data_IF_420357824856
#
_entry.id   IF_420357824856
#
_cell.length_a   1.000
_cell.length_b   1.000
_cell.length_c   1.000
_cell.angle_alpha   90.00
_cell.angle_beta   90.00
_cell.angle_gamma   90.00
#
_symmetry.space_group_name_H-M   'P 1'
#
loop_
_entity.id
_entity.type
_entity.pdbx_description
1 polymer ?
#
# COMPACT_ATOMS: atom_id res chain seq x y z
N UNK A 1 6.90 -14.27 -6.87
CA UNK A 1 6.31 -13.13 -6.59
C UNK A 1 5.19 -12.87 -5.89
N UNK A 2 4.87 -12.13 -4.74
CA UNK A 2 3.75 -11.57 -3.93
C UNK A 2 3.59 -10.19 -4.40
N UNK A 3 2.38 -9.93 -4.45
CA UNK A 3 1.91 -7.99 -4.93
C UNK A 3 1.48 -8.23 -3.39
N UNK A 4 1.82 -6.68 -2.94
CA UNK A 4 1.14 -6.58 -1.49
C UNK A 4 0.89 -5.17 -1.78
N UNK A 5 -0.34 -4.62 -1.10
CA UNK A 5 -0.76 -3.40 -0.72
C UNK A 5 -0.33 -2.55 0.56
N UNK A 6 0.22 -1.75 1.14
CA UNK A 6 -0.11 -1.38 2.18
C UNK A 6 -0.22 -0.17 2.46
N UNK A 7 -1.36 0.45 3.00
CA UNK A 7 -1.93 1.59 3.07
C UNK A 7 -2.71 1.85 4.41
N UNK A 8 -2.54 3.38 4.98
CA UNK A 8 -3.13 3.79 6.44
C UNK A 8 -4.41 4.62 5.46
N UNK A 9 -5.56 4.56 6.23
CA UNK A 9 -7.15 5.05 5.65
C UNK A 9 -7.41 5.18 7.14
N UNK A 10 -9.03 6.12 6.61
CA UNK A 10 -9.67 6.42 8.14
C UNK A 10 -11.03 5.36 7.61
N UNK A 11 -12.03 5.91 8.24
CA UNK A 11 -13.33 4.97 8.67
C UNK A 11 -13.86 4.78 7.15
N UNK A 12 -14.01 6.03 6.24
CA UNK A 12 -14.22 6.84 4.81
C UNK A 12 -13.34 6.08 3.44
N UNK A 13 -12.48 5.38 3.83
CA UNK A 13 -11.05 5.17 3.58
C UNK A 13 -10.28 6.42 2.36
N UNK A 14 -10.25 7.19 3.46
CA UNK A 14 -9.65 8.53 2.69
C UNK A 14 -8.01 8.56 3.65
N UNK A 15 -7.52 8.65 2.19
CA UNK A 15 -5.77 8.69 2.56
C UNK A 15 -5.33 10.26 2.01
N UNK A 16 -5.48 10.98 1.91
CA UNK A 16 -4.94 12.43 1.65
C UNK A 16 -5.97 13.50 1.51
N UNK A 17 -5.36 14.33 1.63
CA UNK A 17 -5.92 15.56 1.42
C UNK A 17 -4.78 16.71 0.98
N UNK A 18 -5.06 17.32 -0.46
CA UNK A 18 -4.46 18.44 -0.48
C UNK A 18 -2.50 18.20 -1.19
N UNK A 19 -3.05 16.70 -1.60
CA UNK A 19 -1.56 16.00 -2.02
C UNK A 19 -0.50 15.82 -0.56
N UNK A 20 -1.43 15.53 0.84
CA UNK A 20 -0.91 15.23 2.17
C UNK A 20 -1.61 14.08 2.64
N UNK A 21 -0.40 13.10 3.48
CA UNK A 21 -1.13 12.15 4.19
C UNK A 21 -2.08 12.86 5.42
N UNK A 22 -3.68 12.30 5.80
CA UNK A 22 -4.28 12.64 6.89
C UNK A 22 -3.83 13.13 8.01
N UNK A 23 -3.03 11.43 8.17
CA UNK A 23 -2.79 11.28 9.80
C UNK A 23 -1.06 11.07 9.47
N UNK A 24 -0.66 11.16 10.66
CA UNK A 24 0.46 10.70 11.04
C UNK A 24 0.65 9.60 12.31
N UNK A 25 0.94 8.41 12.16
CA UNK A 25 0.47 7.22 12.66
C UNK A 25 1.98 7.25 13.16
N UNK A 26 2.75 7.24 14.24
CA UNK A 26 3.93 6.62 14.66
C UNK A 26 4.36 4.82 14.51
N UNK A 27 3.19 4.23 15.24
CA UNK A 27 3.23 2.85 15.14
C UNK A 27 2.98 2.10 13.56
N UNK A 28 2.47 3.21 12.52
CA UNK A 28 2.48 2.69 11.46
C UNK A 28 3.43 2.74 10.37
N UNK A 29 4.25 3.91 10.76
CA UNK A 29 5.68 4.42 10.15
C UNK A 29 6.64 3.32 10.61
N UNK A 30 6.38 2.58 11.72
CA UNK A 30 7.38 1.76 12.38
C UNK A 30 6.94 0.04 11.88
N UNK A 31 5.55 0.02 11.57
CA UNK A 31 5.19 -1.15 10.48
C UNK A 31 5.48 -1.05 9.36
N UNK A 32 5.85 -0.07 8.64
CA UNK A 32 5.95 0.25 7.22
C UNK A 32 6.98 -0.18 7.39
N UNK A 33 8.06 0.30 8.17
CA UNK A 33 9.45 -0.07 7.49
C UNK A 33 9.87 -1.33 7.45
N UNK A 34 9.71 -2.07 8.80
CA UNK A 34 9.28 -3.59 9.34
C UNK A 34 9.61 -4.02 7.66
N UNK A 35 7.97 -4.19 7.65
CA UNK A 35 7.54 -4.36 6.18
C UNK A 35 8.13 -4.78 4.99
N UNK A 36 8.79 -3.55 4.30
CA UNK A 36 9.08 -3.12 3.10
C UNK A 36 10.53 -2.94 3.36
N UNK A 37 11.34 -3.07 4.78
CA UNK A 37 12.90 -3.05 4.63
C UNK A 37 13.44 -4.26 4.11
N UNK A 38 14.44 -4.73 2.94
CA UNK A 38 15.19 -5.64 1.94
C UNK A 38 14.12 -6.12 1.23
N UNK A 39 12.86 -5.23 0.94
CA UNK A 39 11.89 -5.61 -0.13
C UNK A 39 12.10 -4.49 -1.50
N UNK A 40 11.39 -4.54 -2.46
CA UNK A 40 11.12 -3.68 -3.63
C UNK A 40 9.47 -3.11 -3.18
N UNK A 41 9.57 -1.62 -3.85
CA UNK A 41 8.57 -0.43 -3.04
C UNK A 41 8.33 0.32 -4.47
N UNK A 42 7.20 -0.07 -4.99
CA UNK A 42 6.52 0.33 -6.03
C UNK A 42 6.01 1.75 -5.67
N UNK A 43 6.01 3.05 -5.62
CA UNK A 43 5.30 4.07 -6.10
C UNK A 43 4.55 5.18 -7.50
N UNK A 44 3.85 6.14 -7.28
CA UNK A 44 3.77 6.65 -8.21
C UNK A 44 4.90 8.06 -8.06
N UNK A 45 4.67 9.07 -8.87
CA UNK A 45 5.76 10.54 -9.22
C UNK A 45 5.48 11.32 -7.70
N UNK A 46 4.34 11.23 -7.40
CA UNK A 46 3.77 12.26 -6.37
C UNK A 46 3.74 11.71 -4.89
N UNK A 47 3.98 10.60 -4.68
CA UNK A 47 4.26 9.90 -3.72
C UNK A 47 5.44 10.14 -3.13
N UNK A 48 6.51 9.55 -4.50
CA UNK A 48 8.00 9.84 -4.51
C UNK A 48 8.21 11.30 -3.71
N UNK A 49 7.68 12.32 -4.58
CA UNK A 49 8.03 13.81 -3.91
C UNK A 49 7.63 14.02 -2.41
N UNK A 50 6.62 13.34 -2.14
CA UNK A 50 6.31 13.30 -0.52
C UNK A 50 7.45 12.94 0.15
N UNK A 51 8.40 12.02 0.37
CA UNK A 51 9.08 11.55 0.76
C UNK A 51 10.22 12.47 0.99
N UNK A 52 10.34 12.88 2.56
CA UNK A 52 10.91 13.86 3.09
C UNK A 52 12.58 13.79 2.41
N UNK A 53 12.61 12.73 2.70
CA UNK A 53 14.38 12.10 2.20
C UNK A 53 14.87 11.88 0.47
N UNK A 54 13.75 11.84 0.17
CA UNK A 54 13.81 11.15 -1.29
C UNK A 54 13.48 9.12 -1.21
N UNK A 55 14.51 8.52 -1.63
CA UNK A 55 14.41 7.40 -1.52
C UNK A 55 15.12 6.65 -0.73
N UNK A 56 13.64 5.69 -0.30
CA UNK A 56 13.73 4.88 1.25
C UNK A 56 15.15 4.13 1.32
N UNK A 57 15.92 3.79 2.28
CA UNK A 57 16.76 3.13 2.60
C UNK A 57 17.05 1.93 2.71
N UNK A 58 17.68 0.67 2.17
CA UNK A 58 17.39 -0.58 2.33
C UNK A 58 16.43 -1.02 1.13
N UNK A 59 15.71 -0.66 0.26
CA UNK A 59 14.69 -0.56 -0.58
C UNK A 59 15.33 -0.57 -2.28
N UNK A 60 14.77 -1.58 -2.47
CA UNK A 60 14.78 -1.28 -3.86
C UNK A 60 13.34 -0.32 -4.27
N UNK A 61 14.03 0.87 -4.42
CA UNK A 61 12.83 1.96 -4.46
C UNK A 61 12.63 2.15 -6.43
N UNK A 62 11.26 1.79 -6.93
CA UNK A 62 10.75 2.00 -8.06
C UNK A 62 9.71 3.31 -8.18
N UNK A 63 9.97 3.89 -8.88
CA UNK A 63 8.91 5.09 -9.16
C UNK A 63 8.53 5.35 -10.55
N UNK A 64 7.10 5.19 -10.54
CA UNK A 64 6.49 5.39 -11.96
C UNK A 64 5.92 6.04 -11.83
N UNK A 65 6.42 6.49 -13.86
CA UNK A 65 6.04 8.53 -14.62
C UNK A 65 5.80 7.82 -16.00
N UNK A 66 5.25 7.96 -16.15
CA UNK A 66 4.85 8.62 -17.89
C UNK A 66 6.85 9.58 -18.73
N UNK A 67 7.63 10.67 -17.55
CA UNK A 67 8.34 11.09 -17.86
C UNK A 67 9.51 10.15 -17.81
N UNK A 68 10.46 10.34 -18.48
CA UNK A 68 11.89 9.99 -18.45
C UNK A 68 12.19 10.57 -17.43
N UNK A 69 12.62 10.00 -16.03
CA UNK A 69 13.34 10.56 -14.58
C UNK A 69 14.36 10.52 -14.13
N UNK A 70 15.16 10.85 -13.63
CA UNK A 70 16.66 10.18 -13.42
C UNK A 70 16.72 10.92 -11.89
N UNK A 71 16.25 9.85 -10.87
CA UNK A 71 16.02 10.24 -9.14
C UNK A 71 17.13 8.96 -8.47
N UNK A 72 18.21 9.55 -8.13
CA UNK A 72 18.72 8.89 -7.38
C UNK A 72 18.51 7.91 -6.60
N UNK A 73 19.08 6.93 -6.24
CA UNK A 73 18.49 6.14 -5.36
C UNK A 73 17.08 4.99 -5.89
N UNK A 74 16.74 5.79 -6.96
CA UNK A 74 15.32 5.41 -7.74
C UNK A 74 15.28 4.58 -8.98
N UNK A 75 14.64 3.48 -9.39
CA UNK A 75 14.70 3.19 -10.75
C UNK A 75 12.79 3.43 -11.33
N UNK A 76 13.45 3.86 -12.35
CA UNK A 76 11.68 4.55 -12.92
C UNK A 76 11.74 3.63 -14.09
N UNK A 77 10.18 3.52 -13.87
CA UNK A 77 9.36 2.84 -15.40
C UNK A 77 8.33 3.63 -15.59
N UNK A 78 7.56 3.18 -17.11
CA UNK A 78 6.86 3.99 -17.15
C UNK A 78 5.75 3.34 -17.01
N UNK A 79 5.52 2.04 -16.97
CA UNK A 79 4.22 1.35 -16.54
C UNK A 79 4.39 -0.02 -15.34
N UNK A 80 3.56 -0.09 -14.44
CA UNK A 80 3.48 -0.85 -13.45
C UNK A 80 3.42 -2.17 -14.18
N UNK A 81 3.23 -2.66 -15.34
CA UNK A 81 3.68 -3.95 -15.93
C UNK A 81 5.24 -4.28 -16.68
N UNK A 82 5.92 -2.91 -16.86
CA UNK A 82 7.27 -2.81 -17.05
C UNK A 82 8.05 -3.04 -15.58
N UNK A 83 7.55 -2.32 -14.88
CA UNK A 83 8.13 -2.51 -13.18
C UNK A 83 8.47 -3.93 -12.66
N UNK A 84 7.05 -4.66 -12.79
CA UNK A 84 6.90 -5.91 -12.27
C UNK A 84 7.60 -7.09 -13.31
N UNK A 85 7.54 -7.32 -14.73
CA UNK A 85 8.51 -8.01 -15.09
C UNK A 85 9.93 -7.99 -14.66
N UNK A 86 10.30 -6.46 -13.90
CA UNK A 86 11.52 -6.83 -13.30
C UNK A 86 11.60 -7.43 -12.15
N UNK A 87 10.88 -7.83 -10.98
CA UNK A 87 10.57 -8.48 -9.56
C UNK A 87 9.80 -9.41 -9.70
N UNK A 88 10.12 -10.33 -10.65
CA UNK A 88 9.71 -11.59 -10.69
C UNK A 88 10.20 -12.98 -10.30
N UNK A 89 11.31 -12.46 -9.69
CA UNK A 89 12.21 -13.42 -8.35
C UNK A 89 12.56 -12.67 -7.01
N UNK A 90 11.54 -12.07 -6.92
CA UNK A 90 11.41 -11.54 -5.63
C UNK A 90 10.29 -12.22 -4.74
N UNK A 91 10.35 -11.98 -3.61
CA UNK A 91 9.91 -12.67 -2.95
C UNK A 91 8.22 -11.94 -2.58
N UNK A 92 8.17 -10.45 -2.22
CA UNK A 92 7.21 -9.75 -2.01
C UNK A 92 7.61 -8.51 -2.50
N UNK A 93 6.52 -7.81 -3.34
CA UNK A 93 6.77 -6.17 -3.85
C UNK A 93 5.57 -5.49 -3.05
N UNK A 94 5.65 -4.11 -2.71
CA UNK A 94 5.40 -3.65 -1.98
C UNK A 94 4.15 -2.03 -2.83
N UNK A 95 3.32 -2.49 -3.01
CA UNK A 95 2.83 -0.87 -3.70
C UNK A 95 2.29 0.09 -2.54
N UNK A 96 2.67 1.44 -2.32
CA UNK A 96 2.93 2.23 -1.52
C UNK A 96 2.19 3.88 -1.70
N UNK A 97 1.52 3.64 -2.68
CA UNK A 97 0.81 4.60 -3.36
C UNK A 97 1.28 5.56 -4.63
N UNK A 98 0.06 6.49 -4.96
CA UNK A 98 -0.61 6.46 -4.75
C UNK A 98 -1.85 6.42 -4.85
N UNK A 99 -3.05 7.18 -4.84
CA UNK A 99 -4.73 6.50 -5.37
C UNK A 99 -4.43 5.85 -6.52
N UNK A 100 -4.27 6.20 -7.18
CA UNK A 100 -4.05 5.97 -9.06
C UNK A 100 -3.48 4.46 -9.27
N UNK A 101 -2.45 4.23 -8.63
CA UNK A 101 -1.87 2.88 -8.09
C UNK A 101 -2.51 1.90 -7.36
N UNK A 102 -2.96 2.45 -6.63
CA UNK A 102 -3.81 1.51 -5.18
C UNK A 102 -4.76 0.83 -6.34
N UNK A 103 -5.26 2.02 -6.51
CA UNK A 103 -6.97 1.67 -8.03
C UNK A 103 -6.32 0.55 -9.16
N UNK A 104 -5.35 0.68 -10.03
CA UNK A 104 -5.04 -0.26 -11.06
C UNK A 104 -4.22 -1.19 -10.06
N UNK A 105 -3.75 -1.56 -8.82
CA UNK A 105 -2.98 -2.55 -8.31
C UNK A 105 -4.01 -3.46 -7.19
N UNK A 106 -5.05 -3.08 -7.06
CA UNK A 106 -6.01 -3.67 -6.38
C UNK A 106 -6.79 -4.74 -6.19
N UNK A 107 -7.15 -4.74 -8.10
CA UNK A 107 -7.63 -6.10 -9.00
C UNK A 107 -6.34 -7.40 -9.11
N UNK A 108 -5.17 -6.96 -8.99
CA UNK A 108 -4.27 -7.77 -9.09
C UNK A 108 -3.41 -8.27 -7.70
N UNK A 109 -3.58 -7.37 -6.55
CA UNK A 109 -2.46 -7.74 -5.65
C UNK A 109 -3.20 -9.33 -4.97
N UNK A 110 -2.03 -9.66 -4.16
CA UNK A 110 -2.27 -11.60 -3.61
C UNK A 110 -2.66 -10.68 -2.14
N UNK A 111 -2.15 -9.49 -1.76
CA UNK A 111 -1.86 -8.93 0.05
C UNK A 111 -2.08 -7.94 0.02
N UNK A 112 -3.36 -7.09 1.33
CA UNK A 112 -3.72 -5.99 1.63
C UNK A 112 -2.95 -5.64 2.95
N UNK A 113 -2.13 -4.93 3.08
CA UNK A 113 -1.57 -4.45 4.74
C UNK A 113 -2.64 -3.31 4.82
N UNK A 114 -3.47 -2.86 5.81
CA UNK A 114 -4.55 -2.03 5.95
C UNK A 114 -3.73 -1.67 7.33
N UNK A 115 -3.80 0.00 7.45
CA UNK A 115 -4.09 0.54 8.98
C UNK A 115 -5.03 1.41 8.98
N UNK A 116 -5.84 0.99 9.98
CA UNK A 116 -7.59 1.46 9.69
C UNK A 116 -7.41 2.51 11.31
N UNK A 117 -7.48 3.84 10.94
CA UNK A 117 -7.81 4.87 11.67
C UNK A 117 -8.98 5.16 12.45
N UNK A 118 -9.46 5.01 13.49
CA UNK A 118 -10.97 5.41 13.93
C UNK A 118 -10.89 6.97 13.96
N UNK A 119 -11.54 7.48 12.77
CA UNK A 119 -11.99 8.91 12.53
C UNK A 119 -12.50 9.06 11.24
N UNK A 120 -13.45 9.83 11.07
CA UNK A 120 -14.47 9.87 9.88
C UNK A 120 -14.12 11.38 9.71
N UNK A 121 -13.87 12.25 9.91
CA UNK A 121 -13.76 13.48 10.25
C UNK A 121 -13.30 14.54 9.53
N UNK A 122 -11.75 14.08 9.77
CA UNK A 122 -10.52 14.61 8.60
C UNK A 122 -11.38 14.76 7.15
N UNK A 123 -11.24 16.35 6.96
CA UNK A 123 -11.25 16.65 5.31
C UNK A 123 -10.09 15.37 4.61
N UNK A 124 -11.31 15.31 3.64
CA UNK A 124 -10.09 14.77 2.23
C UNK A 124 -10.53 14.42 0.73
N UNK A 125 -9.40 14.67 0.03
CA UNK A 125 -9.79 14.57 -1.45
C UNK A 125 -9.59 13.27 -1.76
N UNK A 126 -8.28 12.56 -1.13
CA UNK A 126 -7.90 10.97 -1.64
C UNK A 126 -8.56 10.26 -1.38
N UNK A 127 -8.71 9.20 -1.87
CA UNK A 127 -9.58 7.60 -1.16
C UNK A 127 -8.57 6.65 -1.71
N UNK A 128 -8.69 5.42 -0.54
CA UNK A 128 -8.71 3.90 -1.12
C UNK A 128 -10.24 3.53 -1.64
N UNK A 129 -9.90 2.34 -2.69
CA UNK A 129 -10.81 2.08 -3.58
C UNK A 129 -11.83 1.00 -2.31
N UNK A 130 -13.06 0.47 -2.60
CA UNK A 130 -13.57 0.06 -1.60
C UNK A 130 -13.28 -1.36 -1.42
N UNK A 131 -13.18 -2.31 -0.51
CA UNK A 131 -12.59 -3.27 -0.24
C UNK A 131 -13.85 -4.36 0.02
N UNK A 132 -13.55 -5.52 -1.32
CA UNK A 132 -14.87 -5.88 -1.38
C UNK A 132 -14.65 -7.45 -0.49
N UNK A 133 -14.88 -7.51 0.66
CA UNK A 133 -15.22 -9.11 1.57
C UNK A 133 -15.51 -10.06 1.00
N UNK A 134 -15.83 -10.43 -0.73
CA UNK A 134 -16.25 -11.50 -1.53
C UNK A 134 -14.65 -11.73 -2.00
N UNK A 135 -13.97 -10.73 -2.16
CA UNK A 135 -12.49 -10.90 -2.70
C UNK A 135 -11.50 -11.17 -1.58
N UNK A 136 -11.33 -10.38 -0.86
CA UNK A 136 -10.17 -10.11 0.54
C UNK A 136 -10.83 -10.94 1.82
N UNK A 137 -9.92 -11.57 2.37
CA UNK A 137 -10.32 -12.50 3.99
C UNK A 137 -9.17 -11.90 4.63
N UNK A 138 -10.11 -11.12 5.77
CA UNK A 138 -9.13 -10.68 7.56
C UNK A 138 -8.68 -11.53 7.40
N UNK A 139 -7.85 -11.95 7.97
CA UNK A 139 -6.37 -13.12 8.56
C UNK A 139 -6.23 -12.35 9.79
N UNK A 140 -5.54 -11.27 9.86
CA UNK A 140 -5.07 -10.63 11.00
C UNK A 140 -5.88 -9.27 11.71
N UNK A 141 -6.07 -9.24 12.49
CA UNK A 141 -6.33 -7.48 13.52
C UNK A 141 -6.23 -7.50 14.37
N UNK A 142 -5.35 -6.59 14.69
CA UNK A 142 -4.83 -5.70 16.02
C UNK A 142 -4.94 -4.96 16.09
N UNK A 143 -5.48 -4.26 17.01
CA UNK A 143 -6.03 -2.16 17.41
C UNK A 143 -5.32 -2.20 18.66
N UNK A 144 -5.08 -1.02 18.55
CA UNK A 144 -4.29 -0.25 19.80
C UNK A 144 -5.28 0.76 19.67
N UNK A 145 -5.31 1.59 21.36
CA UNK A 145 -6.25 2.65 21.57
C UNK A 145 -5.26 4.10 21.43
N UNK A 146 -5.85 5.14 21.85
CA UNK A 146 -4.80 6.46 22.02
C UNK A 146 -3.58 6.37 22.56
N UNK A 147 -2.90 7.25 22.79
CA UNK A 147 -1.92 6.82 23.43
C UNK A 147 -1.33 8.57 23.26
N UNK A 148 0.19 9.05 24.20
CA UNK A 148 0.60 10.03 24.04
C UNK A 148 0.93 10.44 22.39
N UNK A 149 0.95 9.59 22.23
CA UNK A 149 1.70 9.85 20.53
C UNK A 149 0.54 9.68 19.26
N UNK A 150 -0.34 9.29 19.87
CA UNK A 150 -1.48 8.76 18.52
C UNK A 150 -2.86 9.05 19.37
N UNK A 151 -3.79 10.06 18.45
CA UNK A 151 -4.71 11.22 18.64
C UNK A 151 -5.67 10.28 18.49
N UNK A 152 -5.68 8.72 17.58
CA UNK A 152 -7.07 8.48 17.28
C UNK A 152 -6.94 6.74 17.71
N UNK A 153 -7.77 6.04 18.01
CA UNK A 153 -7.46 4.67 17.87
C UNK A 153 -7.41 4.01 16.76
N UNK A 154 -6.46 2.76 16.03
CA UNK A 154 -6.10 2.30 15.09
C UNK A 154 -5.99 1.01 15.03
N UNK A 155 -6.15 0.24 13.75
CA UNK A 155 -6.13 -1.15 13.42
C UNK A 155 -5.13 -1.65 12.75
N UNK A 156 -4.18 -2.69 12.47
CA UNK A 156 -3.46 -3.03 12.03
C UNK A 156 -4.49 -4.82 11.36
N UNK A 157 -4.76 -4.45 9.72
CA UNK A 157 -5.55 -5.78 9.41
C UNK A 157 -5.00 -5.95 8.28
N UNK A 158 -4.82 -7.33 8.03
CA UNK A 158 -4.13 -8.06 7.24
C UNK A 158 -5.02 -9.20 6.75
N UNK A 159 -4.91 -8.11 4.62
CA UNK A 159 -6.01 -8.97 4.03
C UNK A 159 -5.20 -10.37 3.37
N UNK A 160 -5.85 -11.18 2.87
CA UNK A 160 -5.71 -12.17 1.64
C UNK A 160 -6.49 -12.24 1.00
N UNK A 161 -6.22 -12.39 -0.65
CA UNK A 161 -7.13 -12.40 -1.52
C UNK A 161 -7.65 -13.73 -1.45
N UNK A 162 -8.90 -13.85 -0.97
CA UNK A 162 -10.04 -15.64 -1.20
C UNK A 162 -9.36 -16.21 -2.84
N UNK A 163 -8.82 -17.11 -2.81
CA UNK A 163 -8.29 -18.07 -3.79
C UNK A 163 -9.62 -18.80 -4.42
N UNK A 164 -9.86 -18.51 -5.29
CA UNK A 164 -10.79 -19.02 -6.20
C UNK A 164 -10.77 -20.66 -6.20
N UNK A 165 -12.03 -21.57 -5.52
CA UNK A 165 -12.35 -22.89 -5.52
C UNK A 165 -12.77 -23.48 -6.65
N UNK A 166 -11.76 -24.49 -7.46
CA UNK A 166 -12.50 -24.62 -8.33
C UNK A 166 -12.75 -26.31 -7.99
N UNK A 167 -14.48 -26.49 -7.88
CA UNK A 167 -14.54 -27.65 -7.22
C UNK A 167 -14.24 -28.73 -8.81
N UNK A 168 -13.68 -29.93 -8.23
CA UNK A 168 -12.77 -30.75 -9.18
C UNK A 168 -14.14 -31.67 -9.82
N UNK A 169 -15.05 -31.84 -9.55
CA UNK A 169 -16.19 -32.13 -10.02
C UNK A 169 -17.35 -31.06 -11.58
N UNK A 170 -16.41 -30.10 -11.31
CA UNK A 170 -16.52 -28.63 -12.44
C UNK A 170 -15.62 -29.20 -13.67
N UNK A 171 -14.78 -30.36 -13.71
CA UNK A 171 -14.08 -30.47 -14.42
C UNK A 171 -14.33 -31.84 -15.52
N UNK A 172 -15.72 -31.83 -15.42
CA UNK A 172 -15.72 -33.19 -16.30
C UNK A 172 -16.84 -33.34 -17.16
#
# INVERSE_FOLDING_TARGET
MILSIIVAVNRKLAIGFENRLIYRVPNDLKRFKALTTGHTIIMGRKTFDSLPKGALPNRRNIVLSRQELNIPGAECFHSLEEALKTCRTEEEVFIIGGASLYRETLPLADRLYLTEIEDADQPADTFFPAIDLNVWHEKNRECHPTDEKHLYPYCFIDYERIKEHVPASENQ
#
